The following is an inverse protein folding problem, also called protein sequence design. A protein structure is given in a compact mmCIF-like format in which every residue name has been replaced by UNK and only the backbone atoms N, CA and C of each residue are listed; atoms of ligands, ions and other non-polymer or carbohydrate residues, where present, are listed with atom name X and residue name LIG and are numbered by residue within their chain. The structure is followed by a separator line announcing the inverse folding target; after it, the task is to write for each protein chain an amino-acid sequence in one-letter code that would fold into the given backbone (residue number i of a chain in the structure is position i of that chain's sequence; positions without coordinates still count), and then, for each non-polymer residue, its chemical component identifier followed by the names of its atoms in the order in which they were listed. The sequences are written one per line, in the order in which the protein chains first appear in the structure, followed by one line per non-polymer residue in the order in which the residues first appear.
data_IF_360764916947
#
_entry.id   IF_360764916947
#
_cell.length_a   1.000
_cell.length_b   1.000
_cell.length_c   1.000
_cell.angle_alpha   90.00
_cell.angle_beta   90.00
_cell.angle_gamma   90.00
#
_symmetry.space_group_name_H-M   'P 1'
#
loop_
_entity.id
_entity.type
_entity.pdbx_description
1 polymer ?
#
# COMPACT_ATOMS: atom_id res chain seq x y z
N UNK A 1 -31.43 -6.97 -0.05
CA UNK A 1 -31.77 -7.63 -0.71
C UNK A 1 -31.66 -8.96 -0.62
N UNK A 2 -32.85 -9.59 -0.37
CA UNK A 2 -32.96 -11.28 -0.03
C UNK A 2 -32.14 -11.73 -0.75
N UNK A 3 -31.00 -12.95 0.41
CA UNK A 3 -30.28 -14.02 -0.64
C UNK A 3 -31.51 -14.80 -1.42
N UNK A 4 -31.87 -15.40 -2.84
CA UNK A 4 -32.47 -16.28 -3.31
C UNK A 4 -32.20 -17.29 -3.11
N UNK A 5 -31.37 -17.69 -2.74
CA UNK A 5 -31.06 -19.58 -2.12
C UNK A 5 -30.09 -19.39 -0.97
N UNK A 6 -30.87 -20.77 -0.42
CA UNK A 6 -30.21 -21.22 1.05
C UNK A 6 -29.19 -21.75 1.08
N UNK A 7 -28.36 -21.87 -0.39
CA UNK A 7 -27.07 -22.12 -0.49
C UNK A 7 -26.03 -20.92 -0.40
N UNK A 8 -26.87 -20.12 -1.02
CA UNK A 8 -26.29 -19.11 -1.09
C UNK A 8 -26.23 -17.92 0.56
N UNK A 9 -27.59 -18.16 1.37
CA UNK A 9 -27.18 -17.86 2.88
C UNK A 9 -26.14 -19.13 3.28
N UNK A 10 -25.73 -20.28 3.53
CA UNK A 10 -24.80 -21.15 4.15
C UNK A 10 -23.54 -20.42 3.83
N UNK A 11 -23.29 -20.01 2.37
CA UNK A 11 -21.93 -19.80 1.64
C UNK A 11 -21.63 -18.49 2.30
N UNK A 12 -22.11 -17.67 2.47
CA UNK A 12 -22.46 -16.35 3.07
C UNK A 12 -21.93 -16.71 5.12
N UNK A 13 -22.70 -17.30 5.40
CA UNK A 13 -22.71 -17.55 6.97
C UNK A 13 -21.25 -18.56 7.16
N UNK A 14 -20.58 -19.04 5.65
CA UNK A 14 -19.13 -19.86 6.18
C UNK A 14 -18.16 -19.21 5.75
N UNK A 15 -18.43 -18.27 4.97
CA UNK A 15 -17.27 -16.91 4.49
C UNK A 15 -17.20 -16.09 6.11
N UNK A 16 -18.56 -15.81 6.54
CA UNK A 16 -18.06 -14.83 7.79
C UNK A 16 -17.52 -15.64 9.04
N UNK A 17 -17.93 -16.90 9.17
CA UNK A 17 -17.32 -17.20 10.33
C UNK A 17 -16.11 -17.82 9.96
N UNK A 18 -15.55 -18.19 8.59
CA UNK A 18 -13.79 -18.52 8.11
C UNK A 18 -13.01 -16.98 8.25
N UNK A 19 -13.69 -15.90 8.48
CA UNK A 19 -13.25 -14.43 7.90
C UNK A 19 -13.38 -13.41 9.43
N UNK A 20 -13.68 -14.22 10.41
CA UNK A 20 -13.95 -13.56 12.08
C UNK A 20 -12.74 -13.52 12.58
N UNK A 21 -12.24 -13.08 13.74
CA UNK A 21 -10.99 -13.09 13.96
C UNK A 21 -11.65 -13.48 15.50
N UNK A 22 -11.03 -13.73 17.11
CA UNK A 22 -11.48 -13.98 18.04
C UNK A 22 -12.06 -12.24 18.84
N UNK A 23 -11.37 -12.04 18.24
CA UNK A 23 -11.32 -10.00 18.39
C UNK A 23 -13.04 -9.34 17.59
N UNK A 24 -13.45 -10.06 17.02
CA UNK A 24 -14.79 -9.78 16.10
C UNK A 24 -14.28 -9.02 14.88
N UNK A 25 -13.50 -8.57 14.64
CA UNK A 25 -12.78 -8.06 13.33
C UNK A 25 -12.43 -9.08 12.35
N UNK A 26 -12.33 -8.33 11.32
CA UNK A 26 -12.67 -8.94 10.01
C UNK A 26 -10.62 -9.41 9.60
N UNK A 27 -10.67 -10.93 9.41
CA UNK A 27 -9.28 -11.52 8.64
C UNK A 27 -9.14 -12.43 8.73
N UNK A 28 -8.51 -13.05 8.04
CA UNK A 28 -8.38 -14.35 7.54
C UNK A 28 -7.30 -14.86 8.68
N UNK A 29 -7.44 -16.75 8.57
CA UNK A 29 -6.99 -17.50 10.16
C UNK A 29 -5.17 -17.44 9.34
N UNK A 30 -4.67 -16.96 10.09
CA UNK A 30 -3.21 -17.16 9.60
C UNK A 30 -2.72 -18.37 10.50
N UNK A 31 -2.23 -18.97 9.06
CA UNK A 31 -1.51 -20.45 9.10
C UNK A 31 0.26 -20.45 9.76
N UNK A 32 0.21 -19.40 10.09
CA UNK A 32 2.17 -18.83 10.45
C UNK A 32 1.41 -18.52 12.04
N UNK A 33 2.61 -19.43 12.87
CA UNK A 33 1.91 -19.14 14.56
C UNK A 33 1.66 -17.71 15.07
N UNK A 34 1.07 -17.42 16.28
CA UNK A 34 0.77 -16.48 16.58
C UNK A 34 1.97 -15.66 17.13
N UNK A 35 2.65 -14.73 16.82
CA UNK A 35 4.00 -14.29 17.88
C UNK A 35 3.01 -13.56 19.12
N UNK A 36 4.04 -13.57 20.37
CA UNK A 36 3.33 -13.20 21.37
C UNK A 36 3.25 -11.70 21.56
N UNK A 37 2.35 -11.12 21.71
CA UNK A 37 2.26 -9.42 22.27
C UNK A 37 3.57 -8.98 23.56
N UNK A 38 4.60 -10.02 23.44
CA UNK A 38 5.81 -9.38 24.19
C UNK A 38 6.67 -9.37 22.61
N UNK A 39 6.59 -10.20 22.56
CA UNK A 39 8.32 -9.99 20.41
C UNK A 39 8.00 -8.75 20.61
N UNK A 40 6.99 -7.79 20.54
CA UNK A 40 6.98 -6.60 19.82
C UNK A 40 8.19 -5.61 20.58
N UNK A 41 8.75 -5.75 21.43
CA UNK A 41 9.07 -4.70 22.29
C UNK A 41 10.75 -4.98 22.37
N UNK A 42 11.42 -6.81 21.91
CA UNK A 42 12.51 -6.66 21.91
C UNK A 42 13.21 -6.47 20.54
N UNK A 43 12.64 -6.84 19.46
CA UNK A 43 13.25 -6.35 18.18
C UNK A 43 13.36 -5.09 17.22
N UNK A 44 13.32 -4.02 18.49
CA UNK A 44 13.60 -2.54 18.10
C UNK A 44 15.21 -2.35 18.10
N UNK A 45 15.80 -3.47 18.64
CA UNK A 45 17.15 -3.00 18.85
C UNK A 45 18.31 -3.81 17.74
N UNK A 46 17.34 -4.57 17.22
CA UNK A 46 18.30 -5.53 16.70
C UNK A 46 17.94 -5.46 15.14
N UNK A 47 18.79 -4.15 14.42
CA UNK A 47 19.51 -4.28 12.82
C UNK A 47 18.41 -3.51 12.36
N UNK A 48 18.97 -2.44 11.48
CA UNK A 48 18.67 -1.57 10.21
C UNK A 48 17.71 -2.32 9.48
N UNK A 49 16.67 -1.77 9.84
CA UNK A 49 15.24 -1.56 8.57
C UNK A 49 14.09 -0.72 9.53
N UNK A 50 13.19 -0.85 8.74
CA UNK A 50 11.66 -0.06 8.67
C UNK A 50 11.13 -0.74 9.43
N UNK A 51 10.37 -0.24 10.66
CA UNK A 51 9.62 -1.61 11.86
C UNK A 51 9.01 -2.59 10.44
N UNK A 52 9.41 -3.80 11.76
CA UNK A 52 8.20 -4.93 10.87
C UNK A 52 6.97 -4.63 10.44
N UNK A 53 7.00 -5.09 9.03
CA UNK A 53 5.84 -5.30 8.32
C UNK A 53 4.50 -5.70 9.31
N UNK A 54 3.20 -5.17 8.96
CA UNK A 54 2.53 -5.71 9.58
C UNK A 54 1.97 -7.01 9.24
N UNK A 55 1.96 -8.41 9.47
CA UNK A 55 1.62 -9.36 8.90
C UNK A 55 0.73 -9.32 8.00
N UNK A 56 2.18 -9.22 6.79
CA UNK A 56 2.43 -9.50 5.29
C UNK A 56 0.67 -10.28 4.78
N UNK A 57 -0.37 -9.79 4.13
CA UNK A 57 -1.47 -10.68 3.99
C UNK A 57 -0.95 -10.93 2.61
N UNK A 58 -0.89 -12.58 2.58
CA UNK A 58 -0.40 -12.71 0.81
C UNK A 58 -1.57 -12.49 -0.27
N UNK A 59 -1.05 -12.01 -0.73
CA UNK A 59 -1.54 -11.55 -2.34
C UNK A 59 -2.88 -12.45 -2.49
N UNK A 60 -2.73 -13.68 -1.97
CA UNK A 60 -4.38 -14.70 -2.19
C UNK A 60 -5.25 -14.04 -0.80
N UNK A 61 -5.11 -13.91 0.30
CA UNK A 61 -5.89 -13.21 1.46
C UNK A 61 -6.04 -11.90 0.80
N UNK A 62 -5.56 -10.93 0.41
CA UNK A 62 -5.79 -9.97 -0.33
C UNK A 62 -7.25 -9.71 -1.11
N UNK A 63 -6.94 -11.10 -2.59
CA UNK A 63 -7.74 -10.88 -3.49
C UNK A 63 -9.06 -11.80 -3.24
N UNK A 64 -9.04 -12.86 -1.93
CA UNK A 64 -9.94 -12.96 -1.26
C UNK A 64 -10.82 -11.95 -0.18
N UNK A 65 -10.37 -11.50 0.04
CA UNK A 65 -10.65 -10.15 0.70
C UNK A 65 -11.51 -8.73 -0.43
N UNK A 66 -11.20 -8.51 -0.73
CA UNK A 66 -11.65 -8.24 -2.35
C UNK A 66 -13.02 -9.05 -2.84
N UNK A 67 -13.24 -10.30 -2.91
CA UNK A 67 -14.49 -10.49 -3.28
C UNK A 67 -15.20 -10.91 -1.99
N UNK A 68 -14.85 -10.91 -0.76
CA UNK A 68 -15.68 -10.77 0.51
C UNK A 68 -16.07 -9.47 0.67
N UNK A 69 -15.44 -7.90 0.04
CA UNK A 69 -15.91 -6.90 0.32
C UNK A 69 -17.15 -6.71 -0.44
N UNK A 70 -17.27 -7.16 -1.80
CA UNK A 70 -17.76 -7.14 -2.81
C UNK A 70 -19.30 -7.83 -2.62
N UNK A 71 -18.82 -9.32 -1.75
CA UNK A 71 -20.12 -10.04 -1.40
C UNK A 71 -21.24 -9.02 -0.24
N UNK A 72 -20.27 -8.71 0.59
CA UNK A 72 -20.73 -8.34 1.98
C UNK A 72 -21.65 -7.04 1.33
N UNK A 73 -21.13 -6.06 0.12
CA UNK A 73 -21.57 -4.90 -0.29
C UNK A 73 -23.14 -5.49 -1.47
N UNK A 74 -23.25 -6.31 -1.61
CA UNK A 74 -24.18 -6.83 -2.61
C UNK A 74 -25.10 -7.61 -1.63
N UNK A 75 -25.07 -8.03 -0.46
CA UNK A 75 -25.90 -8.25 0.51
C UNK A 75 -26.63 -7.47 1.23
N UNK A 76 -25.96 -6.20 1.27
CA UNK A 76 -25.88 -5.08 1.69
C UNK A 76 -25.59 -4.91 4.03
N UNK A 77 -24.74 -5.74 3.93
CA UNK A 77 -24.14 -5.81 4.69
C UNK A 77 -23.35 -4.77 5.13
N UNK A 78 -23.27 -3.43 5.75
CA UNK A 78 -23.02 -2.29 5.81
C UNK A 78 -21.50 -2.55 6.91
N UNK A 79 -22.02 -3.11 8.23
CA UNK A 79 -20.79 -3.35 9.04
C UNK A 79 -19.83 -4.46 8.62
N UNK A 80 -19.90 -5.37 8.39
CA UNK A 80 -19.03 -6.67 8.15
C UNK A 80 -18.66 -6.01 6.78
N UNK A 81 -18.84 -5.31 5.56
CA UNK A 81 -18.12 -4.69 4.30
C UNK A 81 -17.33 -3.11 4.87
N UNK A 82 -17.45 -2.89 6.11
CA UNK A 82 -16.66 -1.91 7.03
C UNK A 82 -15.72 -2.14 7.16
N UNK A 83 -15.79 -3.84 8.08
CA UNK A 83 -14.58 -3.88 8.56
C UNK A 83 -13.42 -4.64 7.41
N UNK A 84 -13.90 -5.29 6.49
CA UNK A 84 -13.19 -5.81 5.02
C UNK A 84 -12.64 -4.83 5.07
N UNK A 85 -13.34 -3.18 4.53
CA UNK A 85 -12.60 -2.17 4.16
C UNK A 85 -11.77 -2.20 4.87
N UNK A 86 -11.48 -1.49 5.66
CA UNK A 86 -9.99 -1.01 6.82
C UNK A 86 -9.25 -2.26 6.90
N UNK A 87 -9.62 -3.38 6.80
CA UNK A 87 -8.56 -4.42 6.47
C UNK A 87 -7.35 -4.49 4.98
N UNK A 88 -8.57 -3.90 3.84
CA UNK A 88 -7.63 -3.87 2.72
C UNK A 88 -7.35 -2.39 3.04
N UNK A 89 -7.52 -1.54 3.77
CA UNK A 89 -7.05 -0.28 3.10
C UNK A 89 -5.85 0.16 3.69
N UNK A 90 -5.86 -0.63 5.22
CA UNK A 90 -4.47 -0.96 5.83
C UNK A 90 -3.36 -1.26 5.27
N UNK A 91 -3.42 -2.37 4.45
CA UNK A 91 -2.88 -2.93 3.71
C UNK A 91 -2.65 -2.89 1.88
N UNK A 92 -2.95 -1.72 1.46
CA UNK A 92 -2.73 -1.04 0.01
C UNK A 92 -1.51 -1.15 -0.18
N UNK A 93 -0.58 -1.21 0.12
CA UNK A 93 0.46 -1.34 -0.56
C UNK A 93 0.90 -2.91 -0.74
N UNK A 94 -0.13 -3.33 -1.03
CA UNK A 94 -0.42 -4.91 -2.02
C UNK A 94 -0.20 -4.22 -3.23
N UNK A 95 -1.15 -3.16 -3.82
CA UNK A 95 -1.75 -2.77 -4.99
C UNK A 95 -0.23 -1.92 -5.84
N UNK A 96 0.59 -1.33 -5.36
CA UNK A 96 1.86 -0.64 -5.38
C UNK A 96 2.41 -2.11 -6.08
N UNK A 97 2.70 -3.15 -6.00
CA UNK A 97 3.46 -4.55 -6.44
C UNK A 97 2.71 -5.14 -7.10
N UNK A 98 1.04 -5.29 -7.14
CA UNK A 98 0.44 -6.05 -7.98
C UNK A 98 -0.66 -5.60 -8.53
N UNK A 99 -0.13 -4.75 -9.84
CA UNK A 99 -1.24 -4.25 -10.97
C UNK A 99 -2.23 -4.68 -11.08
N UNK A 100 -2.32 -6.87 -11.14
CA UNK A 100 -3.15 -7.36 -11.29
C UNK A 100 -4.75 -7.05 -10.31
N UNK A 101 -4.30 -6.65 -9.37
CA UNK A 101 -5.19 -6.53 -8.19
C UNK A 101 -5.96 -5.19 -8.06
N UNK A 102 -5.41 -3.93 -8.79
CA UNK A 102 -5.95 -2.81 -8.95
C UNK A 102 -7.44 -2.86 -9.81
N UNK A 103 -7.73 -3.30 -10.58
CA UNK A 103 -9.18 -3.21 -10.97
C UNK A 103 -10.19 -4.21 -10.02
N UNK A 104 -10.04 -4.90 -9.86
CA UNK A 104 -10.82 -5.61 -9.18
C UNK A 104 -11.04 -4.72 -7.29
N UNK A 105 -10.06 -3.78 -6.67
CA UNK A 105 -9.49 -3.45 -5.84
C UNK A 105 -10.61 -1.81 -6.12
N UNK A 106 -10.71 -1.28 -7.51
CA UNK A 106 -11.75 -0.12 -7.78
C UNK A 106 -12.83 -0.66 -7.75
N UNK A 107 -13.21 -1.65 -8.32
CA UNK A 107 -14.23 -2.41 -8.50
C UNK A 107 -15.24 -2.24 -6.97
N UNK A 108 -14.47 -2.78 -6.17
CA UNK A 108 -15.26 -3.59 -4.52
C UNK A 108 -15.39 -2.49 -3.92
N UNK A 109 -14.29 -1.44 -3.80
CA UNK A 109 -14.46 0.06 -3.12
C UNK A 109 -15.44 0.80 -3.82
N UNK A 110 -15.49 0.81 -5.08
CA UNK A 110 -17.06 1.88 -5.71
C UNK A 110 -17.93 1.65 -4.75
N UNK A 111 -18.32 0.15 -5.33
CA UNK A 111 -19.74 -0.95 -4.63
C UNK A 111 -19.51 -0.46 -3.56
N UNK A 112 -18.64 -0.34 -2.45
CA UNK A 112 -18.80 0.04 -1.00
C UNK A 112 -18.94 1.48 -0.78
N UNK A 113 -18.46 2.39 -1.68
CA UNK A 113 -18.75 3.60 -1.49
C UNK A 113 -20.06 4.60 -1.66
N UNK A 114 -20.28 3.94 -2.41
CA UNK A 114 -22.05 4.02 -3.61
C UNK A 114 -22.99 3.70 -1.88
N UNK A 115 -22.62 2.22 -1.19
CA UNK A 115 -23.38 1.91 -0.17
C UNK A 115 -23.09 3.02 1.15
N UNK A 116 -21.83 2.78 1.20
CA UNK A 116 -21.20 4.09 2.38
C UNK A 116 -21.24 5.66 2.69
N UNK A 117 -22.26 6.04 1.53
CA UNK A 117 -22.60 7.38 1.11
C UNK A 117 -23.13 7.95 2.42
N UNK A 118 -22.35 8.73 3.38
CA UNK A 118 -22.78 9.54 4.43
C UNK A 118 -23.02 11.26 4.41
N UNK A 119 -24.24 11.74 4.26
CA UNK A 119 -24.29 13.30 3.53
C UNK A 119 -23.38 14.33 4.94
N UNK A 120 -23.24 13.81 6.02
CA UNK A 120 -22.74 14.51 7.31
C UNK A 120 -21.91 14.23 7.46
N UNK A 121 -21.12 13.47 7.04
CA UNK A 121 -19.60 13.26 7.12
C UNK A 121 -18.88 14.46 6.66
N UNK A 122 -18.46 15.07 8.28
CA UNK A 122 -17.32 16.58 7.90
C UNK A 122 -16.18 15.85 8.84
N UNK A 123 -15.24 16.20 8.30
CA UNK A 123 -13.46 15.56 9.04
C UNK A 123 -13.00 16.95 8.98
N UNK A 124 -12.02 17.18 9.95
CA UNK A 124 -11.43 17.92 10.02
C UNK A 124 -10.39 17.43 10.55
N UNK A 125 -9.04 17.55 10.16
CA UNK A 125 -7.74 16.99 9.99
C UNK A 125 -6.60 18.05 10.35
N UNK A 126 -5.99 18.57 11.51
CA UNK A 126 -5.03 19.42 11.66
C UNK A 126 -3.60 18.75 11.66
N UNK A 127 -2.39 18.94 10.67
CA UNK A 127 -1.63 18.14 10.44
C UNK A 127 -0.30 19.26 11.00
N UNK A 128 0.24 18.84 11.40
CA UNK A 128 1.79 19.95 12.20
C UNK A 128 3.07 18.99 12.22
N UNK A 129 4.20 19.23 11.70
CA UNK A 129 5.46 18.77 11.98
C UNK A 129 6.08 19.68 13.27
N UNK A 130 7.05 18.63 14.23
CA UNK A 130 7.49 18.37 15.40
C UNK A 130 8.70 19.68 14.98
N UNK A 131 8.91 20.28 14.11
CA UNK A 131 9.64 21.54 14.13
C UNK A 131 9.10 22.46 13.49
N UNK A 132 7.59 22.32 13.78
CA UNK A 132 6.64 23.28 13.15
C UNK A 132 7.07 23.80 12.06
N UNK A 133 8.01 23.72 11.16
CA UNK A 133 8.11 23.50 9.78
C UNK A 133 6.90 24.14 8.80
N UNK A 134 6.06 22.85 9.22
CA UNK A 134 5.28 22.95 8.54
C UNK A 134 3.49 22.87 9.42
N UNK A 135 2.11 23.26 8.88
CA UNK A 135 0.94 23.29 9.94
C UNK A 135 -0.03 23.97 9.15
N UNK A 136 -0.84 22.32 8.64
CA UNK A 136 -2.64 22.63 7.47
C UNK A 136 -3.13 21.65 8.18
N UNK A 137 -4.80 22.47 8.24
CA UNK A 137 -5.52 22.33 8.17
C UNK A 137 -6.38 21.70 7.40
N UNK A 138 -6.77 20.48 6.92
CA UNK A 138 -7.46 19.84 6.12
C UNK A 138 -9.15 19.89 6.25
N UNK A 139 -10.05 19.92 5.59
CA UNK A 139 -11.28 20.10 5.43
C UNK A 139 -11.90 19.09 4.34
N UNK A 140 -12.44 17.82 5.37
CA UNK A 140 -12.97 17.20 4.46
C UNK A 140 -14.63 17.16 4.53
N UNK A 141 -15.31 17.31 3.44
CA UNK A 141 -16.83 16.57 3.57
C UNK A 141 -17.26 15.10 3.00
N UNK A 142 -18.18 15.13 2.58
CA UNK A 142 -18.92 13.80 1.90
C UNK A 142 -18.38 13.79 0.30
N UNK A 143 -17.81 15.96 -0.45
CA UNK A 143 -17.71 15.54 -1.67
C UNK A 143 -15.90 15.07 -2.19
N UNK A 144 -15.17 15.69 -1.01
CA UNK A 144 -13.73 15.83 -1.34
C UNK A 144 -13.22 14.45 -0.98
N UNK A 145 -12.58 13.88 -1.93
CA UNK A 145 -12.40 12.38 -1.33
C UNK A 145 -10.86 11.82 -1.25
N UNK A 146 -10.23 13.23 -1.66
CA UNK A 146 -8.57 13.27 -1.43
C UNK A 146 -7.51 14.32 -1.35
N UNK A 147 -7.21 14.15 -0.69
CA UNK A 147 -5.85 15.45 -0.40
C UNK A 147 -4.35 14.62 0.00
N UNK A 148 -3.57 15.45 -1.19
CA UNK A 148 -2.21 15.32 -1.25
C UNK A 148 -1.32 16.59 -0.59
N UNK A 149 -0.67 15.96 0.37
CA UNK A 149 0.33 16.94 1.60
C UNK A 149 1.61 16.46 0.97
N UNK A 150 2.33 17.48 0.81
CA UNK A 150 4.15 17.42 0.29
C UNK A 150 4.50 17.83 1.83
N UNK A 151 5.15 17.13 2.28
CA UNK A 151 6.29 17.40 3.64
C UNK A 151 7.39 18.09 3.42
N UNK A 152 7.95 18.86 4.28
CA UNK A 152 9.37 19.00 4.01
C UNK A 152 10.73 17.47 4.09
N UNK A 153 11.82 17.67 3.48
CA UNK A 153 12.06 16.40 3.18
C UNK A 153 13.53 16.33 4.32
N UNK A 154 13.50 16.89 5.56
CA UNK A 154 14.05 16.30 6.88
C UNK A 154 13.27 15.35 7.76
N UNK A 155 13.98 14.12 8.60
CA UNK A 155 13.18 13.26 8.98
C UNK A 155 12.16 13.97 10.01
N UNK A 156 11.10 14.04 9.70
CA UNK A 156 10.16 14.98 10.87
C UNK A 156 8.88 13.89 11.10
N UNK A 157 8.62 14.06 12.70
CA UNK A 157 7.13 13.68 13.12
C UNK A 157 6.51 14.12 12.36
N UNK A 158 5.15 14.02 12.34
CA UNK A 158 4.07 14.03 12.19
C UNK A 158 3.00 14.34 13.00
N UNK A 159 2.63 15.05 13.62
CA UNK A 159 1.37 15.34 14.41
C UNK A 159 0.24 15.35 14.17
N UNK A 160 -0.61 14.63 14.12
CA UNK A 160 -2.12 14.77 13.79
C UNK A 160 -3.09 14.65 14.61
N UNK A 161 -4.22 15.68 14.96
CA UNK A 161 -5.79 15.98 15.35
C UNK A 161 -6.46 15.71 14.57
N UNK A 162 -7.52 15.16 14.68
CA UNK A 162 -8.95 15.01 13.89
C UNK A 162 -9.92 15.04 14.77
N UNK A 163 -10.74 15.98 14.50
CA UNK A 163 -11.93 16.36 14.93
C UNK A 163 -13.63 16.16 13.85
N UNK A 164 -14.05 15.82 14.71
CA UNK A 164 -15.64 15.62 13.48
C UNK A 164 -16.58 14.37 13.38
N UNK A 165 -17.19 14.15 12.13
CA UNK A 165 -17.80 13.08 11.68
C UNK A 165 -17.12 12.38 10.47
N UNK A 166 -16.98 11.20 11.12
CA UNK A 166 -16.66 10.30 9.86
C UNK A 166 -15.11 9.82 10.57
N UNK A 167 -14.49 8.93 9.31
CA UNK A 167 -13.35 8.11 9.40
C UNK A 167 -12.12 8.72 7.88
N UNK A 168 -11.27 8.62 8.15
CA UNK A 168 -10.26 9.25 7.38
C UNK A 168 -8.96 8.21 7.72
N UNK A 169 -8.45 7.59 6.26
CA UNK A 169 -7.04 7.13 6.24
C UNK A 169 -5.57 8.11 5.38
N UNK A 170 -4.78 8.50 6.25
CA UNK A 170 -3.92 8.94 5.64
C UNK A 170 -2.44 8.06 5.52
N UNK A 171 -2.43 8.20 4.30
CA UNK A 171 -1.00 7.56 3.87
C UNK A 171 -0.05 8.02 3.38
N UNK A 172 1.13 7.69 4.03
CA UNK A 172 2.72 8.65 3.78
C UNK A 172 3.66 7.95 2.48
N UNK A 173 3.89 8.74 1.98
CA UNK A 173 4.49 8.13 0.53
C UNK A 173 6.16 8.57 0.93
N UNK A 174 7.30 7.63 0.77
CA UNK A 174 8.52 8.43 0.89
C UNK A 174 9.50 8.08 -0.38
N UNK A 175 9.74 8.99 -1.47
CA UNK A 175 10.80 8.75 -2.32
C UNK A 175 11.86 9.25 -2.18
N UNK A 176 13.14 8.11 -2.16
CA UNK A 176 14.43 8.59 -1.42
C UNK A 176 15.17 7.32 -3.32
N UNK A 177 16.31 8.38 -3.12
CA UNK A 177 17.73 7.53 -4.04
C UNK A 177 18.41 6.89 -3.36
N UNK A 178 18.58 5.48 -3.78
CA UNK A 178 20.26 4.93 -3.32
C UNK A 178 21.22 4.77 -4.13
N UNK A 179 22.04 4.70 -4.15
CA UNK A 179 23.40 4.25 -4.77
C UNK A 179 23.79 2.70 -4.84
N UNK A 180 22.69 2.16 -4.24
CA UNK A 180 23.16 0.46 -4.21
C UNK A 180 21.07 -0.05 -4.69
N UNK A 181 21.59 -0.85 -5.71
CA UNK A 181 21.20 -1.51 -6.38
C UNK A 181 20.53 -2.95 -5.94
N UNK A 182 19.77 -3.66 -5.92
CA UNK A 182 19.62 -4.99 -5.75
C UNK A 182 19.80 -5.85 -7.23
N UNK A 183 21.16 -6.09 -7.76
CA UNK A 183 21.47 -6.70 -8.76
C UNK A 183 21.04 -7.35 -8.86
N UNK A 184 20.50 -8.96 -7.68
CA UNK A 184 19.96 -9.80 -7.93
C UNK A 184 18.64 -10.10 -7.14
N UNK A 185 17.35 -10.85 -8.49
CA UNK A 185 16.26 -11.05 -7.29
C UNK A 185 16.06 -12.80 -7.19
N UNK A 186 14.96 -13.41 -6.50
CA UNK A 186 14.95 -14.77 -6.56
C UNK A 186 14.92 -15.00 -7.74
N UNK A 187 14.16 -14.57 -9.05
CA UNK A 187 13.54 -14.73 -10.38
C UNK A 187 14.34 -14.31 -11.07
N UNK A 188 15.65 -13.46 -11.24
CA UNK A 188 16.42 -12.82 -12.25
C UNK A 188 17.35 -11.99 -11.29
N UNK A 189 18.88 -12.47 -12.53
CA UNK A 189 20.24 -11.63 -12.28
C UNK A 189 20.15 -10.71 -13.61
N UNK A 190 20.49 -9.74 -13.11
CA UNK A 190 20.68 -8.22 -13.95
C UNK A 190 22.02 -8.06 -13.81
N UNK A 191 22.72 -8.43 -14.66
CA UNK A 191 24.22 -7.70 -14.57
C UNK A 191 24.31 -6.48 -15.67
N UNK A 192 24.77 -5.24 -15.56
CA UNK A 192 25.42 -4.31 -16.75
C UNK A 192 26.73 -4.27 -16.49
N UNK A 193 27.50 -4.02 -17.50
CA UNK A 193 28.86 -3.76 -17.57
C UNK A 193 29.67 -3.13 -18.78
N UNK A 194 30.81 -2.46 -18.59
CA UNK A 194 31.17 -1.82 -19.20
C UNK A 194 32.09 -2.67 -20.16
N UNK A 195 31.83 -2.93 -21.68
CA UNK A 195 32.99 -4.30 -22.16
C UNK A 195 34.28 -3.02 -22.79
N UNK A 196 33.58 -2.48 -23.43
CA UNK A 196 34.53 -1.52 -24.17
C UNK A 196 34.36 0.22 -23.84
N UNK A 197 35.66 0.58 -23.96
CA UNK A 197 35.69 2.64 -23.64
C UNK A 197 36.57 2.20 -25.06
N UNK A 198 35.31 3.09 -25.93
CA UNK A 198 36.00 3.49 -27.70
C UNK A 198 36.52 4.63 -27.84
N UNK A 199 37.38 4.95 -27.54
CA UNK A 199 38.32 6.09 -27.96
C UNK A 199 38.29 6.39 -29.27
N UNK A 200 38.22 7.97 -29.27
CA UNK A 200 38.20 8.45 -30.68
C UNK A 200 39.82 8.78 -31.58
N UNK A 201 39.82 7.97 -32.56
CA UNK A 201 41.44 7.84 -33.13
C UNK A 201 41.90 9.08 -33.29
N UNK A 202 42.94 9.43 -32.69
CA UNK A 202 44.19 10.44 -32.50
C UNK A 202 44.62 11.34 -33.84
N UNK A 203 43.75 11.27 -34.96
CA UNK A 203 43.48 11.91 -35.96
C UNK A 203 42.49 11.80 -36.49
N UNK A 204 41.21 11.90 -36.14
CA UNK A 204 40.20 11.74 -36.75
C UNK A 204 39.37 12.85 -36.41
N UNK A 205 38.19 13.37 -37.56
CA UNK A 205 37.63 14.93 -37.32
C UNK A 205 36.62 14.66 -35.83
N UNK A 206 36.67 13.46 -35.42
CA UNK A 206 35.89 13.19 -34.31
C UNK A 206 36.69 13.89 -32.95
N UNK A 207 38.06 13.60 -33.29
CA UNK A 207 38.87 14.02 -31.86
C UNK A 207 39.14 15.52 -31.98
N UNK A 208 39.62 16.03 -33.46
CA UNK A 208 39.19 17.75 -33.56
C UNK A 208 38.15 18.80 -33.22
N UNK A 209 36.89 17.92 -32.95
CA UNK A 209 35.50 18.03 -32.61
C UNK A 209 35.33 18.00 -31.09
N UNK A 210 36.30 17.08 -30.39
CA UNK A 210 36.31 17.43 -29.10
C UNK A 210 35.17 16.34 -28.02
N UNK A 211 34.53 15.03 -29.40
CA UNK A 211 33.53 14.34 -28.78
C UNK A 211 34.06 13.45 -27.99
N UNK A 212 33.19 13.14 -26.79
CA UNK A 212 33.09 12.08 -25.95
C UNK A 212 33.71 10.99 -26.29
N UNK A 213 34.50 9.60 -25.79
CA UNK A 213 34.50 8.45 -25.79
C UNK A 213 32.87 7.83 -25.71
N UNK A 214 32.86 6.61 -26.17
CA UNK A 214 31.54 6.27 -26.49
C UNK A 214 32.20 5.07 -25.73
N UNK A 215 31.08 4.79 -25.03
CA UNK A 215 31.26 3.36 -23.88
C UNK A 215 30.26 2.06 -24.41
N UNK A 216 30.27 1.04 -24.78
CA UNK A 216 30.10 0.20 -24.66
C UNK A 216 29.54 -0.75 -23.67
N UNK A 217 28.02 -0.78 -23.37
CA UNK A 217 27.28 -1.43 -22.33
C UNK A 217 27.06 -2.68 -22.86
N UNK A 218 27.41 -3.84 -22.56
CA UNK A 218 26.40 -4.98 -22.63
C UNK A 218 25.72 -5.26 -21.23
N UNK A 219 24.56 -5.63 -21.40
CA UNK A 219 23.86 -6.25 -20.58
C UNK A 219 22.92 -7.43 -20.62
N UNK A 220 23.53 -8.62 -19.48
CA UNK A 220 23.01 -10.10 -19.29
C UNK A 220 21.93 -9.88 -18.93
N UNK A 221 21.11 -11.04 -19.38
CA UNK A 221 19.82 -11.50 -18.21
C UNK A 221 20.24 -12.69 -18.22
N UNK A 222 20.10 -13.55 -16.80
CA UNK A 222 20.45 -15.05 -16.36
C UNK A 222 19.27 -15.51 -15.60
#
# INVERSE_FOLDING_TARGET
MQVRSATAAWAVEKLRNASTTEDGEFGWPNFTPKRDAADWLYESESQNAFGPIPCVATVEQYRASLYALSTFCLIGDLKSAQSVATFLINRSEILDNHYELRYPAVTAFSEYNSMANDQHRELIIALATSGMEFSETLHFNNHDSFYKVDLPSLPTKVLLYATGAGCATMQGRAFYSSYVVKDKTSLFEIRSGIVEEILPDRSSIEAIEGKLPAIKIETCFK
#
